data_IF_708129895458
#
_entry.id   IF_708129895458
#
_cell.length_a   1.000
_cell.length_b   1.000
_cell.length_c   1.000
_cell.angle_alpha   90.00
_cell.angle_beta   90.00
_cell.angle_gamma   90.00
#
_symmetry.space_group_name_H-M   'P 1'
#
loop_
_entity.id
_entity.type
_entity.pdbx_description
1 polymer ?
#
# COMPACT_ATOMS: atom_id res chain seq x y z
N UNK A 1 -23.32 30.57 -9.55
CA UNK A 1 -21.84 30.34 -9.51
C UNK A 1 -22.14 28.75 -8.44
N UNK A 2 -22.42 28.72 -6.83
CA UNK A 2 -22.51 27.88 -6.39
C UNK A 2 -23.41 26.68 -6.59
N UNK A 3 -24.45 27.16 -7.14
CA UNK A 3 -25.39 26.00 -7.65
C UNK A 3 -25.57 25.48 -9.01
N UNK A 4 -24.42 26.21 -9.86
CA UNK A 4 -24.41 25.04 -10.72
C UNK A 4 -23.13 24.31 -10.34
N UNK A 5 -22.57 24.65 -9.62
CA UNK A 5 -21.31 23.69 -9.33
C UNK A 5 -21.78 22.50 -8.56
N UNK A 6 -23.03 22.28 -7.94
CA UNK A 6 -23.29 21.41 -7.49
C UNK A 6 -24.01 20.95 -8.26
N UNK A 7 -24.24 21.44 -9.18
CA UNK A 7 -25.86 20.39 -10.24
C UNK A 7 -24.54 19.73 -11.07
N UNK A 8 -23.72 20.52 -11.80
CA UNK A 8 -22.66 19.90 -12.69
C UNK A 8 -21.79 18.03 -11.73
N UNK A 9 -21.40 18.82 -10.11
CA UNK A 9 -21.14 17.41 -9.28
C UNK A 9 -22.32 16.41 -9.42
N UNK A 10 -23.38 17.11 -8.85
CA UNK A 10 -24.55 15.48 -9.51
C UNK A 10 -24.48 15.07 -11.01
N UNK A 11 -24.69 15.46 -11.56
CA UNK A 11 -24.18 14.87 -13.09
C UNK A 11 -23.33 14.31 -12.91
N UNK A 12 -21.74 14.54 -12.99
CA UNK A 12 -20.54 13.95 -12.97
C UNK A 12 -20.59 12.80 -11.83
N UNK A 13 -21.23 12.69 -10.78
CA UNK A 13 -21.74 11.85 -9.96
C UNK A 13 -22.50 10.66 -10.37
N UNK A 14 -23.42 11.12 -10.95
CA UNK A 14 -24.46 10.05 -12.32
C UNK A 14 -24.03 9.18 -12.97
N UNK A 15 -23.09 10.19 -13.93
CA UNK A 15 -22.31 9.36 -15.10
C UNK A 15 -21.18 8.43 -14.41
N UNK A 16 -20.52 8.89 -13.15
CA UNK A 16 -19.65 7.91 -12.49
C UNK A 16 -20.58 6.40 -11.90
N UNK A 17 -21.44 6.27 -11.65
CA UNK A 17 -22.09 5.49 -11.39
C UNK A 17 -22.62 4.32 -12.20
N UNK A 18 -23.44 5.36 -13.00
CA UNK A 18 -23.70 4.44 -14.41
C UNK A 18 -22.48 3.62 -15.26
N UNK A 19 -21.43 4.45 -15.13
CA UNK A 19 -20.13 3.68 -15.77
C UNK A 19 -19.76 2.17 -14.94
N UNK A 20 -19.91 2.89 -13.77
CA UNK A 20 -19.53 1.62 -12.76
C UNK A 20 -20.31 0.10 -12.63
N UNK A 21 -21.56 0.82 -13.27
CA UNK A 21 -22.63 -0.15 -12.99
C UNK A 21 -22.71 -1.45 -14.21
N UNK A 22 -21.75 -0.52 -15.60
CA UNK A 22 -21.46 -1.04 -16.82
C UNK A 22 -20.44 -1.74 -16.70
N UNK A 23 -19.42 -1.48 -15.89
CA UNK A 23 -18.37 -2.39 -15.89
C UNK A 23 -18.73 -3.70 -14.89
N UNK A 24 -19.89 -3.24 -14.13
CA UNK A 24 -20.05 -4.59 -13.37
C UNK A 24 -20.93 -5.80 -14.29
N UNK A 25 -21.83 -5.22 -15.29
CA UNK A 25 -22.46 -6.48 -16.04
C UNK A 25 -21.49 -6.87 -16.86
N UNK A 26 -20.26 -6.17 -17.60
CA UNK A 26 -19.05 -6.89 -18.47
C UNK A 26 -18.65 -7.64 -17.45
N UNK A 27 -18.29 -7.59 -15.96
CA UNK A 27 -18.05 -8.80 -15.01
C UNK A 27 -18.94 -9.95 -14.79
N UNK A 28 -20.25 -9.32 -14.79
CA UNK A 28 -21.05 -10.82 -14.37
C UNK A 28 -20.98 -11.39 -15.42
N UNK A 29 -20.85 -10.80 -16.69
CA UNK A 29 -20.89 -11.60 -18.01
C UNK A 29 -20.18 -12.58 -18.09
N UNK A 30 -18.98 -12.80 -17.29
CA UNK A 30 -17.47 -13.35 -17.60
C UNK A 30 -16.44 -12.29 -18.17
N UNK A 31 -16.81 -11.54 -19.01
CA UNK A 31 -15.87 -10.93 -20.04
C UNK A 31 -14.59 -10.34 -19.46
N UNK A 32 -13.09 -10.13 -19.71
CA UNK A 32 -12.11 -9.31 -18.97
C UNK A 32 -12.31 -7.99 -19.20
N UNK A 33 -12.13 -6.86 -18.49
CA UNK A 33 -12.49 -5.42 -18.90
C UNK A 33 -10.78 -5.37 -19.54
N UNK A 34 -10.31 -5.31 -20.92
CA UNK A 34 -9.35 -4.72 -21.34
C UNK A 34 -9.24 -2.97 -20.87
N UNK A 35 -7.58 -2.43 -21.49
CA UNK A 35 -7.88 -1.13 -20.93
C UNK A 35 -8.44 -0.31 -22.28
N UNK A 36 -8.70 -0.74 -23.03
CA UNK A 36 -9.18 -0.40 -24.03
C UNK A 36 -10.82 -0.35 -23.82
N UNK A 37 -11.61 -1.09 -23.53
CA UNK A 37 -12.91 -0.79 -23.34
C UNK A 37 -13.01 -0.32 -21.53
N UNK A 38 -12.12 -0.09 -21.53
CA UNK A 38 -12.19 0.81 -20.05
C UNK A 38 -12.25 2.50 -20.50
N UNK A 39 -11.35 2.61 -21.32
CA UNK A 39 -11.01 3.99 -22.11
C UNK A 39 -12.02 4.07 -22.78
N UNK A 40 -12.75 3.37 -23.54
CA UNK A 40 -14.16 3.63 -24.71
C UNK A 40 -15.26 3.98 -23.89
N UNK A 41 -15.43 2.91 -22.17
CA UNK A 41 -16.28 3.27 -21.79
C UNK A 41 -16.32 4.89 -20.81
N UNK A 42 -15.22 5.24 -20.50
CA UNK A 42 -14.92 6.52 -19.88
C UNK A 42 -15.36 7.31 -20.80
N UNK A 43 -15.21 7.25 -22.21
CA UNK A 43 -15.45 8.55 -23.10
C UNK A 43 -17.19 8.50 -23.19
N UNK A 44 -17.49 7.24 -23.47
CA UNK A 44 -18.96 7.17 -23.88
C UNK A 44 -19.74 7.89 -22.30
N UNK A 45 -19.06 7.73 -21.19
CA UNK A 45 -19.89 8.07 -19.88
C UNK A 45 -19.62 9.61 -19.75
N UNK A 46 -18.81 10.04 -20.73
CA UNK A 46 -17.77 11.35 -20.29
C UNK A 46 -17.50 11.18 -19.12
N UNK A 47 -16.86 10.60 -18.70
CA UNK A 47 -15.68 10.67 -17.40
C UNK A 47 -14.36 11.19 -17.60
N UNK A 48 -13.91 12.20 -17.04
CA UNK A 48 -13.20 13.07 -17.17
C UNK A 48 -11.65 12.06 -16.84
N UNK A 49 -10.18 11.79 -17.55
CA UNK A 49 -9.35 11.53 -17.15
C UNK A 49 -8.33 11.44 -16.39
N UNK A 50 -9.59 11.84 -14.95
CA UNK A 50 -8.55 11.97 -13.57
C UNK A 50 -8.35 11.11 -13.34
N UNK A 51 -7.21 10.69 -12.58
CA UNK A 51 -6.56 9.43 -12.27
C UNK A 51 -6.59 9.43 -10.51
N UNK A 52 -8.06 10.32 -9.48
CA UNK A 52 -7.98 10.30 -8.69
C UNK A 52 -8.27 9.15 -8.01
N UNK A 53 -8.46 8.79 -6.70
CA UNK A 53 -9.04 7.56 -6.16
C UNK A 53 -10.61 7.24 -6.27
N UNK A 54 -10.97 8.25 -6.28
CA UNK A 54 -12.68 8.09 -6.15
C UNK A 54 -13.29 7.51 -7.21
N UNK A 55 -12.77 8.24 -8.84
CA UNK A 55 -13.53 7.65 -9.78
C UNK A 55 -12.91 6.11 -10.03
N UNK A 56 -11.98 5.28 -9.65
CA UNK A 56 -12.30 4.13 -9.84
C UNK A 56 -13.22 3.32 -9.42
N UNK A 57 -13.47 2.03 -9.48
CA UNK A 57 -14.07 1.08 -8.97
C UNK A 57 -13.85 1.27 -7.18
N UNK A 58 -14.98 0.78 -6.40
CA UNK A 58 -15.61 0.56 -5.08
C UNK A 58 -14.07 -0.28 -4.55
N UNK A 59 -13.98 -1.30 -5.09
CA UNK A 59 -13.11 -2.17 -4.66
C UNK A 59 -11.55 -1.36 -4.68
N UNK A 60 -11.47 -0.97 -5.60
CA UNK A 60 -9.91 -0.17 -5.61
C UNK A 60 -10.06 0.84 -4.65
N UNK A 61 -11.17 1.54 -5.00
CA UNK A 61 -11.22 2.69 -3.63
C UNK A 61 -11.14 2.32 -2.13
N UNK A 62 -11.51 1.02 -1.55
CA UNK A 62 -11.34 0.61 -0.58
C UNK A 62 -10.03 0.09 -0.22
N UNK A 63 -9.31 -0.74 -1.51
CA UNK A 63 -7.63 -0.92 -1.26
C UNK A 63 -6.94 0.39 -0.95
N UNK A 64 -7.11 1.42 -1.76
CA UNK A 64 -6.40 2.39 -2.10
C UNK A 64 -6.41 2.95 -0.40
N UNK A 65 -8.25 3.42 0.33
CA UNK A 65 -8.30 3.44 1.58
C UNK A 65 -7.68 3.01 2.67
N UNK A 66 -7.62 1.87 2.46
CA UNK A 66 -7.39 0.91 3.32
C UNK A 66 -5.66 0.94 3.54
N UNK A 67 -4.79 0.96 2.00
CA UNK A 67 -3.30 1.34 2.35
C UNK A 67 -3.48 3.06 3.04
N UNK A 68 -4.03 4.11 2.74
CA UNK A 68 -3.62 5.14 3.03
C UNK A 68 -4.12 5.16 4.60
N UNK A 69 -4.62 4.77 5.20
CA UNK A 69 -4.55 4.51 6.90
C UNK A 69 -3.77 3.50 7.42
N UNK A 70 -3.33 2.66 6.47
CA UNK A 70 -2.38 1.82 7.01
C UNK A 70 -1.17 3.41 7.12
N UNK A 71 -0.73 3.77 6.27
CA UNK A 71 0.10 4.51 6.13
C UNK A 71 -0.02 5.58 7.18
N UNK A 72 -1.13 6.83 7.58
CA UNK A 72 -1.31 7.27 8.44
C UNK A 72 -1.21 6.50 9.88
N UNK A 73 -1.59 5.27 10.23
CA UNK A 73 -1.35 4.37 11.25
C UNK A 73 0.30 4.76 11.64
N UNK A 74 0.64 4.28 10.60
CA UNK A 74 2.51 4.66 10.92
C UNK A 74 2.85 6.44 10.85
N UNK A 75 2.06 7.28 11.00
CA UNK A 75 2.52 8.44 10.62
C UNK A 75 3.77 9.08 12.32
N UNK A 76 3.51 8.30 13.57
CA UNK A 76 4.48 8.64 14.07
C UNK A 76 5.97 7.73 13.98
N UNK A 77 6.18 6.96 13.22
CA UNK A 77 7.56 6.21 13.13
C UNK A 77 7.91 7.00 11.72
N UNK A 78 7.23 6.95 10.88
CA UNK A 78 7.74 8.16 9.93
C UNK A 78 7.92 9.49 10.38
N UNK A 79 7.55 10.56 11.30
CA UNK A 79 8.05 11.23 12.04
C UNK A 79 9.48 11.41 12.88
N UNK A 80 9.52 9.94 13.74
CA UNK A 80 10.92 10.05 14.19
C UNK A 80 11.67 9.07 13.37
N UNK A 81 11.40 8.97 12.00
CA UNK A 81 12.66 8.32 10.55
C UNK A 81 13.15 10.04 10.17
N UNK A 82 12.13 10.91 10.16
CA UNK A 82 12.80 12.24 9.54
C UNK A 82 13.28 12.90 10.25
N UNK A 83 12.96 13.01 12.01
CA UNK A 83 13.94 13.29 12.80
C UNK A 83 15.16 12.51 12.81
N UNK A 84 15.26 11.25 12.82
CA UNK A 84 16.42 10.64 12.97
C UNK A 84 17.16 11.23 11.67
N UNK A 85 16.89 10.99 10.43
CA UNK A 85 17.93 11.57 9.12
C UNK A 85 18.39 12.93 9.47
N UNK A 86 17.39 13.89 9.90
CA UNK A 86 17.52 15.40 9.82
C UNK A 86 18.65 15.49 11.04
N UNK A 87 18.98 14.94 12.21
CA UNK A 87 19.88 15.17 13.52
C UNK A 87 20.92 13.90 13.30
N UNK A 88 20.59 12.99 12.40
CA UNK A 88 22.00 11.52 12.59
C UNK A 88 22.48 11.24 11.01
N UNK A 89 21.93 12.46 10.30
CA UNK A 89 22.10 12.18 9.23
C UNK A 89 21.38 9.62 8.56
N UNK A 90 20.90 9.75 8.76
CA UNK A 90 19.79 8.36 8.77
C UNK A 90 19.42 8.18 7.33
N UNK A 91 19.90 7.21 6.61
CA UNK A 91 18.60 7.20 6.04
C UNK A 91 17.42 6.79 5.78
N UNK A 92 16.19 7.56 4.92
CA UNK A 92 14.80 6.84 5.19
C UNK A 92 14.54 5.84 4.68
N UNK A 93 15.04 5.37 3.73
CA UNK A 93 15.34 3.92 2.83
C UNK A 93 16.64 3.48 2.76
N UNK A 94 16.91 1.88 2.95
CA UNK A 94 18.07 1.15 2.94
C UNK A 94 18.03 0.46 2.19
N UNK A 95 19.15 -0.29 1.12
CA UNK A 95 19.31 -1.43 0.66
C UNK A 95 19.36 -2.58 1.81
N UNK A 96 19.11 -3.81 1.04
CA UNK A 96 19.09 -4.80 2.45
C UNK A 96 20.14 -4.81 2.74
N UNK A 97 21.21 -5.06 2.55
CA UNK A 97 22.66 -5.03 2.63
C UNK A 97 23.38 -4.05 3.31
N UNK A 98 22.58 -2.88 3.91
CA UNK A 98 23.47 -2.14 4.95
C UNK A 98 22.77 -2.56 6.29
N UNK A 99 21.99 -3.29 6.43
CA UNK A 99 21.94 -3.47 7.79
C UNK A 99 22.66 -5.02 7.85
N UNK A 100 22.03 -5.96 6.97
CA UNK A 100 22.66 -7.11 7.13
C UNK A 100 23.83 -7.79 6.54
N UNK A 101 24.84 -6.84 6.65
CA UNK A 101 26.50 -6.83 5.51
C UNK A 101 26.90 -8.11 5.87
N UNK A 102 26.63 -8.92 6.95
CA UNK A 102 27.56 -9.70 7.09
C UNK A 102 26.98 -11.28 5.94
N UNK A 103 25.74 -10.96 5.76
CA UNK A 103 24.99 -12.18 4.69
C UNK A 103 25.39 -11.59 3.70
N UNK A 104 25.76 -12.28 2.68
CA UNK A 104 26.21 -12.67 1.54
C UNK A 104 25.23 -12.81 0.14
N UNK A 105 23.72 -12.99 0.88
CA UNK A 105 22.67 -13.23 0.12
C UNK A 105 22.38 -11.54 -0.49
N UNK A 106 21.75 -10.54 0.70
CA UNK A 106 21.59 -9.19 0.62
C UNK A 106 22.49 -8.68 -0.35
N UNK A 107 23.65 -8.84 -1.14
CA UNK A 107 24.21 -8.11 -1.96
C UNK A 107 23.42 -7.50 -3.26
N UNK A 108 22.83 -8.91 -3.19
CA UNK A 108 22.28 -8.96 -4.98
C UNK A 108 20.76 -8.45 -5.03
N UNK A 109 19.89 -8.03 -3.58
CA UNK A 109 18.98 -7.74 -3.78
C UNK A 109 18.21 -6.38 -3.60
N UNK A 110 17.85 -6.11 -4.90
CA UNK A 110 17.12 -4.63 -5.52
C UNK A 110 15.84 -4.77 -5.35
N UNK A 111 15.19 -5.67 -5.50
CA UNK A 111 13.79 -5.52 -5.60
C UNK A 111 12.97 -5.38 -3.79
N UNK A 112 13.76 -5.45 -2.83
CA UNK A 112 13.26 -5.36 -1.61
C UNK A 112 13.81 -4.52 -1.35
N UNK A 113 13.55 -3.72 0.07
CA UNK A 113 13.88 -2.56 0.78
C UNK A 113 13.63 -2.60 1.96
N UNK A 114 14.59 -1.67 2.63
CA UNK A 114 13.97 -1.20 4.28
C UNK A 114 13.72 -0.16 4.31
N UNK A 115 12.22 0.61 5.01
CA UNK A 115 11.78 2.05 5.46
C UNK A 115 12.76 1.67 7.02
N UNK A 116 13.78 2.89 7.01
CA UNK A 116 14.66 2.51 8.19
C UNK A 116 15.59 1.19 8.75
N UNK A 117 15.44 0.75 10.00
CA UNK A 117 15.86 -0.79 10.20
C UNK A 117 14.63 -1.49 10.48
N UNK A 118 13.52 -1.16 10.23
CA UNK A 118 12.63 -1.87 11.29
C UNK A 118 11.39 -2.39 10.36
N UNK A 119 11.02 -1.69 8.81
CA UNK A 119 10.20 -2.23 7.93
C UNK A 119 10.75 -3.26 6.89
N UNK A 120 10.21 -4.37 6.65
CA UNK A 120 11.17 -5.05 5.05
C UNK A 120 9.79 -4.61 4.33
N UNK A 121 10.54 -3.87 3.13
CA UNK A 121 8.92 -4.14 1.75
C UNK A 121 9.16 -4.72 0.73
N UNK A 122 8.11 -5.92 0.41
CA UNK A 122 8.15 -6.37 -0.93
C UNK A 122 7.61 -6.24 -1.69
N UNK A 123 7.73 -5.17 -2.62
CA UNK A 123 6.55 -5.36 -3.28
C UNK A 123 6.88 -5.96 -4.32
N UNK A 124 5.36 -6.01 -5.38
CA UNK A 124 5.28 -7.03 -6.12
C UNK A 124 5.12 -5.54 -7.82
N UNK A 125 6.03 -6.61 -8.51
CA UNK A 125 6.61 -5.59 -10.02
C UNK A 125 5.94 -5.90 -10.82
N UNK A 126 6.06 -7.09 -11.12
CA UNK A 126 5.56 -7.77 -12.04
C UNK A 126 3.83 -7.91 -12.47
N UNK A 127 3.00 -7.45 -13.38
CA UNK A 127 2.00 -7.07 -13.31
C UNK A 127 0.85 -8.37 -13.30
N UNK A 128 1.35 -9.97 -14.00
CA UNK A 128 1.06 -11.07 -13.67
C UNK A 128 1.18 -11.90 -12.89
N UNK A 129 2.53 -11.76 -11.85
CA UNK A 129 2.77 -12.51 -10.93
C UNK A 129 1.92 -12.52 -9.60
N UNK A 130 1.56 -14.22 -9.04
CA UNK A 130 0.54 -14.83 -8.31
C UNK A 130 1.53 -14.68 -7.33
N UNK A 131 2.88 -14.80 -7.44
CA UNK A 131 3.48 -15.12 -5.97
C UNK A 131 5.40 -14.23 -6.38
N UNK A 132 5.57 -13.45 -5.48
CA UNK A 132 7.47 -12.68 -5.49
C UNK A 132 7.69 -13.40 -4.71
N UNK A 133 9.05 -13.70 -5.16
CA UNK A 133 10.09 -14.43 -4.60
C UNK A 133 10.78 -13.10 -3.86
N UNK A 134 11.29 -13.65 -2.66
CA UNK A 134 11.55 -12.92 -1.48
C UNK A 134 12.70 -13.26 -0.19
N UNK A 135 13.84 -12.50 -0.58
CA UNK A 135 14.29 -13.09 1.06
C UNK A 135 14.42 -12.61 2.05
N UNK A 136 14.03 -13.58 3.25
CA UNK A 136 13.89 -12.77 4.53
C UNK A 136 14.21 -13.29 5.03
N UNK A 137 15.59 -12.25 5.73
CA UNK A 137 17.05 -12.96 7.09
C UNK A 137 17.07 -13.84 7.76
N UNK A 138 17.80 -14.09 8.40
CA UNK A 138 17.67 -15.58 9.68
C UNK A 138 17.36 -14.42 10.72
N UNK A 139 16.12 -14.03 10.74
CA UNK A 139 15.90 -13.47 12.07
C UNK A 139 14.72 -14.17 12.32
N UNK A 140 13.95 -12.90 13.56
CA UNK A 140 11.91 -13.43 13.84
C UNK A 140 11.35 -12.44 13.17
N UNK A 141 10.42 -12.34 12.03
CA UNK A 141 10.18 -11.61 11.15
C UNK A 141 8.60 -12.28 11.25
N UNK A 142 7.23 -10.66 11.67
CA UNK A 142 6.40 -10.71 11.66
C UNK A 142 5.70 -10.03 10.33
N UNK A 143 4.31 -11.04 10.02
CA UNK A 143 3.86 -10.57 8.71
C UNK A 143 2.75 -8.70 9.28
N UNK A 144 3.25 -7.84 8.55
CA UNK A 144 2.47 -6.38 9.16
C UNK A 144 1.15 -6.51 8.18
N UNK A 145 -0.02 -5.50 8.56
CA UNK A 145 -0.39 -5.44 10.04
C UNK A 145 -0.89 -6.84 10.36
N UNK A 146 -1.10 -7.88 10.30
CA UNK A 146 -1.35 -9.32 10.61
C UNK A 146 -0.75 -9.53 12.45
N UNK A 147 0.69 -9.52 12.50
CA UNK A 147 1.45 -9.90 13.55
C UNK A 147 1.26 -11.66 12.94
N UNK A 148 1.24 -12.17 12.27
CA UNK A 148 1.58 -13.54 12.27
C UNK A 148 2.92 -13.92 11.96
N UNK A 149 3.80 -14.69 12.43
CA UNK A 149 5.06 -14.90 12.30
C UNK A 149 5.21 -15.90 11.05
N UNK A 150 6.69 -15.31 10.21
CA UNK A 150 6.90 -15.83 9.10
C UNK A 150 7.67 -17.23 9.57
N UNK A 151 7.25 -18.19 8.79
CA UNK A 151 7.36 -19.77 8.53
C UNK A 151 9.16 -19.94 8.66
N UNK A 152 9.70 -19.26 7.37
CA UNK A 152 10.94 -19.70 6.66
C UNK A 152 11.39 -18.27 7.06
N UNK A 153 12.76 -18.16 7.85
CA UNK A 153 13.59 -17.27 7.35
C UNK A 153 15.33 -17.47 7.15
N UNK A 154 16.19 -17.06 6.52
CA UNK A 154 17.13 -16.96 6.35
C UNK A 154 17.33 -17.75 4.86
N UNK A 155 16.27 -17.80 4.13
CA UNK A 155 16.01 -18.61 2.42
C UNK A 155 15.32 -18.12 1.87
N UNK A 156 15.41 -17.70 0.81
CA UNK A 156 14.62 -17.32 -0.04
C UNK A 156 13.28 -18.31 -0.01
N UNK A 157 12.04 -16.91 -0.06
CA UNK A 157 10.50 -17.59 0.17
C UNK A 157 9.78 -17.08 -0.91
N UNK A 158 8.72 -17.93 -1.32
CA UNK A 158 7.67 -17.24 -2.40
C UNK A 158 6.26 -16.75 -1.57
N UNK A 159 5.82 -15.91 -1.41
CA UNK A 159 4.60 -15.17 -0.53
C UNK A 159 3.90 -14.68 -1.92
N UNK A 160 2.64 -15.35 -1.42
CA UNK A 160 1.60 -14.99 -2.02
C UNK A 160 0.97 -13.19 -2.52
N UNK A 161 0.61 -13.25 -3.82
CA UNK A 161 0.71 -12.11 -4.01
C UNK A 161 -0.93 -11.39 -4.18
N UNK A 162 -1.49 -10.57 -3.54
CA UNK A 162 -2.75 -10.04 -3.44
C UNK A 162 -2.69 -8.82 -4.48
N UNK A 163 -3.62 -8.16 -5.33
CA UNK A 163 -4.06 -6.94 -5.56
C UNK A 163 -4.21 -6.26 -4.88
N UNK A 164 -4.41 -6.19 -3.29
CA UNK A 164 -4.97 -5.54 -2.12
C UNK A 164 -3.91 -5.45 -1.00
N UNK A 165 -2.72 -6.00 -0.71
CA UNK A 165 -2.33 -6.31 0.10
C UNK A 165 -0.16 -6.17 -0.48
N UNK A 166 0.24 -4.83 0.31
CA UNK A 166 1.79 -5.49 -0.37
C UNK A 166 2.32 -6.02 0.43
N UNK A 167 3.54 -6.59 0.44
CA UNK A 167 3.96 -7.79 1.35
C UNK A 167 5.35 -6.90 2.16
N UNK A 168 4.69 -6.63 3.52
CA UNK A 168 5.55 -6.35 4.35
C UNK A 168 5.61 -6.64 5.63
N UNK A 169 6.77 -6.83 6.49
CA UNK A 169 7.33 -7.70 7.38
C UNK A 169 8.03 -6.16 8.56
N UNK A 170 7.94 -6.93 9.85
CA UNK A 170 8.22 -6.34 10.78
C UNK A 170 9.36 -7.37 11.62
N UNK A 171 10.55 -7.21 11.78
CA UNK A 171 11.54 -7.83 13.01
C UNK A 171 11.20 -7.92 14.06
N UNK A 172 11.09 -8.97 14.96
CA UNK A 172 10.43 -9.17 16.27
C UNK A 172 11.35 -8.58 17.21
N UNK A 173 12.62 -7.72 16.93
CA UNK A 173 13.23 -7.00 18.02
C UNK A 173 12.89 -5.28 17.57
N UNK A 174 12.15 -5.29 16.67
CA UNK A 174 11.63 -3.82 16.78
C UNK A 174 10.43 -3.06 17.44
N UNK A 175 9.76 -2.19 17.98
CA UNK A 175 8.82 -1.85 18.38
C UNK A 175 8.45 -0.28 17.58
N UNK A 176 6.75 -0.54 16.93
CA UNK A 176 6.88 0.52 16.00
C UNK A 176 6.15 1.39 15.94
N UNK A 177 6.13 2.70 16.89
CA UNK A 177 4.97 3.35 17.32
C UNK A 177 4.52 3.45 15.87
N UNK A 178 2.85 2.96 16.40
CA UNK A 178 1.77 3.22 15.51
C UNK A 178 0.45 4.30 16.33
N UNK A 179 -0.49 4.62 15.04
CA UNK A 179 -1.36 5.36 15.89
C UNK A 179 -3.14 4.73 15.25
N UNK A 180 -4.10 4.61 15.61
CA UNK A 180 -5.32 4.97 15.25
C UNK A 180 -5.22 5.62 14.45
N UNK A 181 -5.77 5.83 13.26
CA UNK A 181 -5.50 7.05 11.79
C UNK A 181 -7.01 7.63 11.32
N UNK A 182 -7.08 8.65 11.59
CA UNK A 182 -8.19 9.32 11.29
C UNK A 182 -7.90 9.38 9.70
N UNK A 183 -9.43 10.56 9.19
CA UNK A 183 -8.93 10.76 7.64
C UNK A 183 -8.38 12.02 7.12
N UNK A 184 -7.82 12.36 8.15
CA UNK A 184 -6.43 12.80 7.94
C UNK A 184 -5.54 13.22 9.21
N UNK A 185 -4.25 13.53 9.17
CA UNK A 185 -3.34 14.04 10.26
C UNK A 185 -3.84 15.04 11.39
N UNK A 186 -4.75 15.95 10.92
CA UNK A 186 -5.14 16.41 12.38
C UNK A 186 -6.15 15.75 13.11
N UNK A 187 -7.11 15.00 12.56
CA UNK A 187 -8.31 14.25 13.23
C UNK A 187 -7.44 12.98 13.67
N UNK A 188 -6.56 12.77 12.95
CA UNK A 188 -6.04 11.46 14.04
C UNK A 188 -4.89 12.63 14.83
N UNK A 189 -5.02 13.16 15.26
CA UNK A 189 -3.38 14.11 16.51
C UNK A 189 -4.06 13.31 17.57
N UNK A 190 -5.15 13.74 18.13
CA UNK A 190 -5.85 12.89 19.26
C UNK A 190 -6.10 11.77 19.52
N UNK A 191 -5.90 10.81 18.73
CA UNK A 191 -5.96 9.01 18.64
C UNK A 191 -4.91 8.33 19.42
N UNK A 192 -5.67 7.39 20.30
CA UNK A 192 -4.60 6.97 21.24
C UNK A 192 -3.45 5.88 20.06
N UNK A 193 -2.19 5.95 20.90
CA UNK A 193 -0.98 5.32 20.50
C UNK A 193 -1.15 3.65 20.49
N UNK A 194 -0.96 3.01 19.30
CA UNK A 194 -0.60 1.52 19.37
C UNK A 194 0.60 0.82 18.37
N UNK A 195 0.75 0.22 19.03
CA UNK A 195 2.16 -0.95 18.39
C UNK A 195 1.29 -2.09 17.73
N UNK A 196 2.16 -2.67 16.58
CA UNK A 196 1.79 -4.18 16.26
C UNK A 196 2.11 -5.23 16.30
N UNK A 197 2.96 -4.93 17.43
CA UNK A 197 3.99 -6.12 17.97
C UNK A 197 3.97 -5.83 19.76
N UNK A 198 3.46 -7.11 20.11
CA UNK A 198 3.34 -7.39 21.90
C UNK A 198 4.36 -8.34 22.23
#
# INVERSE_FOLDING_TARGET
MAEKIVEDEKEANKNLLDFHYKLMEILKNGQQIDKDTYKTLGEQFNIPDYQDPAVFFWIAQQTMEEALFMRYSLAPFWHTLHYRTMTASETLLQPFHFEFSSDSKTLGIDRQFLIGRAILVSPNLDSTATTVHVYIPDDVWYQFPLGVKVKHAGVFTDLDVSLEKINVHIPGSFIIPMKIPGTNLIAGRGNPFTSPVA
#
